data_IF_381877549252
#
_entry.id   IF_381877549252
#
_cell.length_a   1.000
_cell.length_b   1.000
_cell.length_c   1.000
_cell.angle_alpha   90.00
_cell.angle_beta   90.00
_cell.angle_gamma   90.00
#
_symmetry.space_group_name_H-M   'P 1'
#
loop_
_entity.id
_entity.type
_entity.pdbx_description
1 polymer ?
#
# COMPACT_ATOMS: atom_id res chain seq x y z
N UNK A 1 19.54 -5.28 0.82
CA UNK A 1 18.18 -5.15 1.45
C UNK A 1 17.77 -6.69 1.47
N UNK A 2 17.34 -6.74 2.39
CA UNK A 2 16.56 -8.26 2.07
C UNK A 2 15.03 -8.21 1.62
N UNK A 3 15.20 -8.76 0.44
CA UNK A 3 13.57 -8.34 -0.82
C UNK A 3 12.06 -9.33 -0.11
N UNK A 4 12.82 -9.84 0.78
CA UNK A 4 11.81 -10.82 1.35
C UNK A 4 11.21 -9.98 2.18
N UNK A 5 11.48 -9.69 3.14
CA UNK A 5 11.35 -8.44 4.73
C UNK A 5 10.93 -7.80 3.59
N UNK A 6 11.26 -6.78 2.88
CA UNK A 6 10.69 -5.75 2.01
C UNK A 6 9.74 -5.22 1.46
N UNK A 7 9.04 -6.92 1.02
CA UNK A 7 8.13 -6.90 0.06
C UNK A 7 6.63 -7.29 1.40
N UNK A 8 6.83 -8.10 2.86
CA UNK A 8 6.53 -7.95 3.61
C UNK A 8 5.75 -6.38 4.46
N UNK A 9 6.73 -5.90 4.93
CA UNK A 9 6.71 -4.39 5.35
C UNK A 9 5.85 -3.33 4.48
N UNK A 10 6.67 -4.07 2.83
CA UNK A 10 5.34 -2.85 1.87
C UNK A 10 3.87 -3.52 2.33
N UNK A 11 3.56 -5.06 2.04
CA UNK A 11 2.07 -5.45 2.31
C UNK A 11 1.26 -4.69 3.68
N UNK A 12 1.86 -5.35 5.01
CA UNK A 12 2.37 -4.95 6.53
C UNK A 12 1.44 -3.00 6.32
N UNK A 13 2.34 -1.93 5.43
CA UNK A 13 2.00 -0.79 5.36
C UNK A 13 0.95 -0.16 4.58
N UNK A 14 0.61 -1.44 2.95
CA UNK A 14 -0.90 -1.23 2.57
C UNK A 14 -2.06 -1.42 3.72
N UNK A 15 -1.92 -2.83 4.05
CA UNK A 15 -3.15 -3.26 5.09
C UNK A 15 -2.98 -2.72 5.93
N UNK A 16 -1.99 -1.81 6.61
CA UNK A 16 -2.88 -0.82 7.59
C UNK A 16 -3.18 0.23 6.80
N UNK A 17 -2.86 0.79 5.80
CA UNK A 17 -3.54 2.07 5.35
C UNK A 17 -4.98 1.64 4.90
N UNK A 18 -5.37 0.37 4.63
CA UNK A 18 -6.46 -0.34 3.74
C UNK A 18 -7.64 -0.80 4.94
N UNK A 19 -7.08 -1.82 6.08
CA UNK A 19 -8.61 -1.76 6.46
C UNK A 19 -8.91 -0.95 7.80
N UNK A 20 -8.48 0.67 8.13
CA UNK A 20 -9.02 1.34 8.43
C UNK A 20 -10.22 2.37 7.96
N UNK A 21 -10.18 1.72 6.37
CA UNK A 21 -10.94 2.52 5.09
C UNK A 21 -11.80 1.84 5.25
N UNK A 22 -11.74 0.79 4.84
CA UNK A 22 -12.37 -0.45 4.48
C UNK A 22 -13.48 -1.48 5.45
N UNK A 23 -12.85 -1.65 6.62
CA UNK A 23 -13.06 -2.30 7.45
C UNK A 23 -13.39 -4.24 7.09
N UNK A 24 -11.82 -4.61 6.00
CA UNK A 24 -11.89 -5.82 5.35
C UNK A 24 -10.66 -6.23 5.29
N UNK A 25 -10.30 -7.81 5.66
CA UNK A 25 -9.31 -8.11 5.80
C UNK A 25 -8.58 -8.21 5.10
N UNK A 26 -7.55 -8.61 4.47
CA UNK A 26 -6.41 -9.02 3.02
C UNK A 26 -5.80 -9.82 3.47
N UNK A 27 -5.67 -10.97 2.46
CA UNK A 27 -4.83 -11.68 2.52
C UNK A 27 -2.93 -11.12 1.50
N UNK A 28 -1.99 -11.79 1.95
CA UNK A 28 -1.07 -11.74 1.32
C UNK A 28 -1.05 -11.48 -0.47
N UNK A 29 -1.88 -12.31 -0.72
CA UNK A 29 -1.69 -12.90 -2.24
C UNK A 29 -3.34 -11.71 -2.72
N UNK A 30 -4.10 -11.08 -2.23
CA UNK A 30 -4.92 -10.13 -2.49
C UNK A 30 -4.45 -8.74 -3.11
N UNK A 31 -2.65 -8.46 -2.78
CA UNK A 31 -2.25 -7.21 -3.15
C UNK A 31 -0.81 -7.98 -4.05
N UNK A 32 -0.70 -7.19 -5.52
CA UNK A 32 0.58 -7.52 -5.90
C UNK A 32 1.33 -6.38 -5.91
N UNK A 33 2.94 -6.35 -5.97
CA UNK A 33 4.02 -5.19 -5.71
C UNK A 33 5.02 -5.11 -6.34
N UNK A 34 5.12 -4.24 -6.97
CA UNK A 34 5.77 -3.55 -7.86
C UNK A 34 6.86 -2.99 -7.57
N UNK A 35 8.67 -3.30 -7.20
CA UNK A 35 9.15 -2.47 -6.55
C UNK A 35 10.08 -1.41 -7.49
N UNK A 36 10.71 -0.55 -7.38
CA UNK A 36 11.34 0.32 -8.21
C UNK A 36 12.20 0.72 -6.48
N UNK A 37 13.59 0.02 -7.46
CA UNK A 37 14.40 0.04 -6.21
C UNK A 37 15.61 1.27 -6.30
N UNK A 38 15.97 1.78 -7.62
CA UNK A 38 16.40 3.62 -7.80
C UNK A 38 15.43 4.34 -7.52
N UNK A 39 14.06 4.72 -7.35
CA UNK A 39 13.30 5.76 -6.87
C UNK A 39 12.95 5.42 -5.51
N UNK A 40 13.31 4.23 -4.86
CA UNK A 40 12.84 3.62 -3.63
C UNK A 40 11.46 3.70 -3.50
N UNK A 41 10.86 3.18 -4.56
CA UNK A 41 9.29 4.05 -4.46
C UNK A 41 8.42 2.36 -4.89
N UNK A 42 7.38 2.39 -4.66
CA UNK A 42 6.49 1.54 -5.04
C UNK A 42 5.40 1.17 -5.05
N UNK A 43 4.64 0.41 -5.93
CA UNK A 43 3.09 0.26 -6.82
C UNK A 43 2.54 -0.96 -5.64
N UNK A 44 1.40 -0.52 -5.03
CA UNK A 44 1.00 -1.50 -4.64
C UNK A 44 -0.57 -2.27 -5.05
N UNK A 45 -0.81 -3.02 -5.83
CA UNK A 45 -2.01 -2.86 -6.94
C UNK A 45 -3.19 -4.54 -5.71
N UNK A 46 -4.48 -4.31 -6.07
CA UNK A 46 -5.43 -4.86 -4.96
C UNK A 46 -5.73 -5.63 -5.96
N UNK A 47 -5.86 -6.32 -6.21
CA UNK A 47 -5.74 -7.53 -7.53
C UNK A 47 -7.15 -8.65 -6.91
N UNK A 48 -7.22 -8.97 -6.05
CA UNK A 48 -8.92 -9.18 -5.84
C UNK A 48 -9.93 -8.67 -5.87
N UNK A 49 -10.54 -8.61 -7.28
CA UNK A 49 -11.77 -7.84 -7.30
C UNK A 49 -12.82 -7.74 -6.82
N UNK A 50 -13.42 -8.54 -6.17
CA UNK A 50 -14.30 -8.73 -4.55
C UNK A 50 -13.91 -8.08 -3.68
N UNK A 51 -12.82 -7.33 -3.45
CA UNK A 51 -12.23 -6.67 -2.23
C UNK A 51 -12.69 -4.92 -2.26
N UNK A 52 -12.90 -4.21 -1.55
CA UNK A 52 -13.60 -3.11 -1.76
C UNK A 52 -12.40 -2.05 -2.26
N UNK A 53 -12.31 -1.12 -3.04
CA UNK A 53 -11.23 -0.35 -3.46
C UNK A 53 -10.64 0.85 -2.12
N UNK A 54 -9.55 0.96 -1.81
CA UNK A 54 -9.05 2.00 -0.85
C UNK A 54 -9.00 3.72 -1.76
N UNK A 55 -10.43 4.14 -1.07
CA UNK A 55 -10.86 5.31 -1.55
C UNK A 55 -10.85 5.42 -3.02
N UNK A 56 -11.63 3.88 -3.46
CA UNK A 56 -11.77 4.68 -4.76
C UNK A 56 -10.49 4.09 -5.65
N UNK A 57 -9.19 3.32 -5.34
CA UNK A 57 -8.28 3.29 -5.94
C UNK A 57 -8.02 1.69 -5.65
N UNK A 58 -7.64 1.41 -6.80
CA UNK A 58 -7.00 -0.27 -6.95
C UNK A 58 -5.29 0.10 -6.73
N UNK A 59 -4.53 0.96 -7.45
CA UNK A 59 -3.43 0.82 -7.30
C UNK A 59 -3.06 2.18 -6.31
N UNK A 60 -1.80 2.06 -5.36
CA UNK A 60 -1.87 2.61 -4.43
C UNK A 60 -0.14 2.91 -4.72
N UNK A 61 0.61 4.50 -4.34
CA UNK A 61 2.10 4.14 -4.39
C UNK A 61 2.33 4.55 -2.99
N UNK A 62 3.60 3.94 -3.12
CA UNK A 62 4.22 4.31 -1.80
C UNK A 62 6.00 4.10 -2.07
N UNK A 63 6.41 4.90 -0.42
CA UNK A 63 7.84 4.76 -0.74
C UNK A 63 8.16 3.91 0.39
N UNK A 64 9.64 3.40 0.70
CA UNK A 64 10.87 2.31 1.17
C UNK A 64 12.08 3.18 1.39
N UNK A 65 12.12 2.99 2.71
CA UNK A 65 13.47 2.98 3.24
C UNK A 65 14.40 2.31 4.08
N UNK A 66 15.75 2.71 4.66
CA UNK A 66 15.73 2.43 5.81
C UNK A 66 16.60 3.63 6.31
N UNK A 67 16.64 2.71 8.06
CA UNK A 67 16.50 4.23 8.75
C UNK A 67 16.82 3.63 10.28
N UNK A 68 18.47 4.16 10.90
CA UNK A 68 18.42 3.49 12.42
C UNK A 68 18.64 1.77 11.79
N UNK A 69 18.92 0.48 11.11
CA UNK A 69 19.02 -0.70 11.18
C UNK A 69 17.14 -1.11 10.66
N UNK A 70 16.33 -0.02 10.90
CA UNK A 70 14.85 -0.54 10.80
C UNK A 70 14.51 -0.36 9.16
N UNK A 71 13.68 -1.23 8.75
CA UNK A 71 13.47 -1.55 7.68
C UNK A 71 11.86 -0.45 7.18
N UNK A 72 11.82 0.25 6.56
CA UNK A 72 10.22 1.15 6.60
C UNK A 72 9.89 1.20 5.67
N UNK A 73 8.13 1.30 5.59
CA UNK A 73 7.82 1.43 4.25
C UNK A 73 6.61 2.18 4.41
N UNK A 74 6.04 3.18 3.46
CA UNK A 74 4.55 4.42 3.84
C UNK A 74 4.25 4.41 2.87
N UNK A 75 3.06 4.46 2.36
CA UNK A 75 1.66 4.73 1.54
C UNK A 75 1.10 6.03 1.67
N UNK A 76 1.27 6.38 0.57
CA UNK A 76 0.64 7.64 -0.01
C UNK A 76 -0.93 7.35 -0.49
N UNK A 77 -1.60 7.92 1.16
CA UNK A 77 -2.93 8.31 0.95
C UNK A 77 -3.68 8.79 0.04
N UNK A 78 -4.78 8.31 -0.37
CA UNK A 78 -5.22 9.34 -1.72
C UNK A 78 -5.82 10.30 -0.88
N UNK A 79 -5.82 11.85 -1.47
CA UNK A 79 -6.44 12.95 -0.66
C UNK A 79 -7.64 12.63 -1.19
N UNK A 80 -9.19 12.37 0.05
CA UNK A 80 -10.34 12.55 -0.29
C UNK A 80 -10.85 13.62 -0.80
N UNK A 81 -10.73 13.81 -2.22
CA UNK A 81 -11.60 14.95 -2.84
C UNK A 81 -12.69 15.33 -1.82
N UNK A 82 -13.31 16.41 -1.44
CA UNK A 82 -14.37 16.61 -0.99
C UNK A 82 -14.95 17.09 -1.80
N UNK A 83 -16.31 16.03 -2.37
CA UNK A 83 -17.13 16.71 -3.83
C UNK A 83 -18.12 17.57 -2.61
N UNK A 84 -18.02 18.44 -2.32
CA UNK A 84 -19.05 19.40 -1.90
C UNK A 84 -20.05 19.21 -2.84
N UNK A 85 -21.24 18.46 -1.90
CA UNK A 85 -22.85 18.40 -2.18
C UNK A 85 -23.29 20.22 -2.82
N UNK A 86 -23.81 20.37 -4.25
CA UNK A 86 -24.46 21.21 -4.51
C UNK A 86 -25.78 20.76 -4.78
#
# INVERSE_FOLDING_TARGET
MDTGKLLFVIKEAFYKSYFPVTGTFLEFHDVSVTIDMHDQSFHAELVQLSKPSLAGYRVIQGRFGNSCGHMVAVVAMPVQQSTARR
#
